data_IF_856916936615
#
_entry.id   IF_856916936615
#
_cell.length_a   1.000
_cell.length_b   1.000
_cell.length_c   1.000
_cell.angle_alpha   90.00
_cell.angle_beta   90.00
_cell.angle_gamma   90.00
#
_symmetry.space_group_name_H-M   'P 1'
#
loop_
_entity.id
_entity.type
_entity.pdbx_description
1 polymer ?
#
# COMPACT_ATOMS: atom_id res chain seq x y z
N UNK A 1 -15.41 19.92 -3.26
CA UNK A 1 -14.16 19.92 -3.56
C UNK A 1 -13.18 20.22 -2.93
N UNK A 2 -13.13 20.26 -1.27
CA UNK A 2 -12.38 20.13 -0.09
C UNK A 2 -10.72 19.78 -1.15
N UNK A 3 -9.65 20.70 -1.12
CA UNK A 3 -8.38 20.98 -1.38
C UNK A 3 -8.01 20.19 0.13
N UNK A 4 -7.90 18.95 -0.18
CA UNK A 4 -7.21 18.21 0.98
C UNK A 4 -5.73 17.91 0.17
N UNK A 5 -4.63 19.72 1.10
CA UNK A 5 -3.43 19.44 0.93
C UNK A 5 -2.49 18.55 1.93
N UNK A 6 -2.69 17.19 1.51
CA UNK A 6 -2.03 16.62 2.28
C UNK A 6 -0.66 16.68 2.50
N UNK A 7 0.39 16.94 3.54
CA UNK A 7 1.58 16.92 3.78
C UNK A 7 2.67 14.99 3.25
N UNK A 8 1.72 14.61 4.16
CA UNK A 8 1.88 12.86 4.09
C UNK A 8 0.50 11.97 3.94
N UNK A 9 0.64 10.97 3.13
CA UNK A 9 -0.58 10.23 3.09
C UNK A 9 -0.16 8.63 2.68
N UNK A 10 -1.14 7.65 4.05
CA UNK A 10 -0.53 6.56 3.66
C UNK A 10 -1.29 5.48 3.35
N UNK A 11 -1.17 4.74 2.30
CA UNK A 11 -2.59 3.67 2.73
C UNK A 11 -2.59 2.20 3.46
N UNK A 12 -3.67 2.04 3.93
CA UNK A 12 -3.75 0.70 4.83
C UNK A 12 -4.94 0.41 4.74
N UNK A 13 -5.47 -1.20 4.79
CA UNK A 13 -6.52 -1.74 4.54
C UNK A 13 -7.61 -1.09 5.58
N UNK A 14 -6.97 -0.86 6.43
CA UNK A 14 -8.24 -0.63 7.41
C UNK A 14 -7.47 1.66 7.77
N UNK A 15 -7.38 1.69 6.95
CA UNK A 15 -7.12 3.55 7.03
C UNK A 15 -8.23 4.35 7.47
N UNK A 16 -9.24 3.72 7.60
CA UNK A 16 -10.73 4.39 7.72
C UNK A 16 -10.73 4.22 9.69
N UNK A 17 -10.55 2.78 9.62
CA UNK A 17 -10.30 3.03 11.59
C UNK A 17 -8.96 2.79 12.45
N UNK A 18 -7.90 2.68 11.42
CA UNK A 18 -6.76 3.69 11.51
C UNK A 18 -6.73 5.28 11.89
N UNK A 19 -7.18 5.76 10.85
CA UNK A 19 -7.79 6.75 11.19
C UNK A 19 -8.23 7.74 12.76
N UNK A 20 -9.37 7.04 13.12
CA UNK A 20 -10.19 6.88 14.10
C UNK A 20 -9.28 6.26 15.35
N UNK A 21 -8.53 5.64 15.33
CA UNK A 21 -7.10 5.20 16.39
C UNK A 21 -6.32 6.59 16.75
N UNK A 22 -5.35 6.91 15.49
CA UNK A 22 -4.51 7.83 15.68
C UNK A 22 -5.62 8.92 15.85
N UNK A 23 -6.53 9.43 15.91
CA UNK A 23 -7.36 10.59 16.64
C UNK A 23 -7.66 10.54 17.85
N UNK A 24 -7.77 9.35 18.83
CA UNK A 24 -8.10 9.25 19.45
C UNK A 24 -6.44 8.48 20.55
N UNK A 25 -4.99 8.55 19.73
CA UNK A 25 -4.05 8.34 20.37
C UNK A 25 -3.45 9.73 21.15
N UNK A 26 -2.45 8.98 21.39
CA UNK A 26 -0.98 10.50 21.97
C UNK A 26 -0.43 11.19 20.59
N UNK A 27 -0.89 10.92 19.30
CA UNK A 27 0.00 11.16 18.13
C UNK A 27 -0.99 11.55 17.42
N UNK A 28 -2.20 12.22 17.84
CA UNK A 28 -3.57 13.04 17.41
C UNK A 28 -2.71 14.67 16.89
N UNK A 29 -2.01 15.14 17.96
CA UNK A 29 -1.22 16.48 17.44
C UNK A 29 -0.56 16.44 16.07
N UNK A 30 -0.13 15.90 15.99
CA UNK A 30 1.20 15.59 15.50
C UNK A 30 0.12 14.89 13.86
N UNK A 31 -0.40 13.82 14.06
CA UNK A 31 -1.27 13.82 12.97
C UNK A 31 -1.99 15.25 12.42
N UNK A 32 -2.57 15.64 12.95
CA UNK A 32 -2.90 17.31 12.75
C UNK A 32 -2.00 17.54 12.12
N UNK A 33 -0.62 18.29 12.79
CA UNK A 33 0.82 19.10 12.25
C UNK A 33 1.11 18.73 11.03
N UNK A 34 1.15 17.36 10.66
CA UNK A 34 1.54 16.66 9.19
C UNK A 34 0.37 17.00 8.42
N UNK A 35 -1.01 17.25 8.88
CA UNK A 35 -2.23 16.98 7.85
C UNK A 35 -2.36 15.55 7.01
N UNK A 36 -1.71 14.53 8.22
CA UNK A 36 -1.93 13.03 7.40
C UNK A 36 -3.20 12.76 7.18
N UNK A 37 -3.41 11.98 6.13
CA UNK A 37 -4.58 11.39 5.36
C UNK A 37 -4.37 10.60 5.24
N UNK A 38 -5.21 8.90 5.91
CA UNK A 38 -5.42 8.11 5.69
C UNK A 38 -6.06 7.92 4.41
N UNK A 39 -5.50 6.55 3.77
CA UNK A 39 -5.79 6.08 2.31
C UNK A 39 -6.05 4.57 2.66
N UNK A 40 -7.00 4.46 1.48
CA UNK A 40 -7.82 2.95 1.10
C UNK A 40 -7.49 2.95 0.30
N UNK A 41 -7.67 1.32 -0.40
CA UNK A 41 -7.74 0.84 -1.77
C UNK A 41 -8.48 1.21 -2.21
N UNK A 42 -8.33 0.51 -3.82
CA UNK A 42 -9.71 0.32 -4.56
C UNK A 42 -10.72 -0.39 -3.66
N UNK A 43 -10.24 -1.61 -3.72
CA UNK A 43 -10.98 -2.79 -2.91
C UNK A 43 -11.59 -2.64 -1.42
N UNK A 44 -11.09 -1.89 -0.76
CA UNK A 44 -11.94 -1.52 0.50
C UNK A 44 -13.23 -1.14 0.72
N UNK A 45 -13.67 0.03 0.00
CA UNK A 45 -14.93 0.63 -0.33
C UNK A 45 -16.21 -0.23 -0.74
N UNK A 46 -16.31 -1.28 -1.12
CA UNK A 46 -17.00 -2.06 -1.67
C UNK A 46 -17.22 -3.04 -0.67
N UNK A 47 -16.29 -3.74 0.40
CA UNK A 47 -16.47 -4.82 1.26
C UNK A 47 -17.07 -3.68 2.83
N UNK A 48 -16.67 -2.56 2.83
CA UNK A 48 -16.40 -1.50 4.32
C UNK A 48 -18.50 -0.68 4.28
N UNK A 49 -18.24 0.23 3.54
CA UNK A 49 -19.21 0.89 2.78
C UNK A 49 -18.44 2.06 1.50
N UNK A 50 -20.10 2.23 1.22
CA UNK A 50 -19.50 3.71 0.01
C UNK A 50 -19.21 5.50 0.72
N UNK A 51 -19.63 5.39 1.90
CA UNK A 51 -19.22 7.08 2.84
C UNK A 51 -17.73 6.64 2.86
N UNK A 52 -17.16 5.54 3.29
CA UNK A 52 -15.64 5.08 3.32
C UNK A 52 -14.80 5.24 2.52
N UNK A 53 -15.31 4.77 1.17
CA UNK A 53 -15.13 5.18 -0.32
C UNK A 53 -14.48 6.42 -0.56
N UNK A 54 -15.83 7.44 -0.82
CA UNK A 54 -15.53 8.70 -0.98
C UNK A 54 -14.58 9.22 -0.13
N UNK A 55 -14.38 8.96 1.25
CA UNK A 55 -13.54 9.67 2.16
C UNK A 55 -12.43 9.44 1.75
N UNK A 56 -11.65 8.43 1.67
CA UNK A 56 -10.14 7.88 1.90
C UNK A 56 -9.97 7.26 0.56
N UNK A 57 -10.73 6.60 -0.42
CA UNK A 57 -10.40 6.46 -1.66
C UNK A 57 -9.65 7.10 -2.63
N UNK A 58 -7.75 6.57 -2.43
CA UNK A 58 -6.95 7.12 -3.09
C UNK A 58 -6.66 8.19 -4.89
N UNK A 59 -7.45 7.44 -4.82
CA UNK A 59 -7.82 8.19 -6.17
C UNK A 59 -8.65 9.02 -6.38
N UNK A 60 -8.82 9.86 -5.15
CA UNK A 60 -9.53 11.37 -5.19
C UNK A 60 -8.72 12.10 -4.60
N UNK A 61 -7.49 11.79 -4.21
CA UNK A 61 -6.56 12.70 -3.11
C UNK A 61 -5.33 13.27 -4.64
N UNK A 62 -5.08 14.13 -4.67
CA UNK A 62 -4.30 15.08 -6.05
C UNK A 62 -3.17 15.32 -5.51
N UNK A 63 -2.05 13.66 -5.47
CA UNK A 63 -0.89 13.50 -5.71
C UNK A 63 -0.42 12.07 -5.85
N UNK A 64 -1.58 10.74 -5.83
CA UNK A 64 -1.47 9.36 -5.80
C UNK A 64 -0.89 9.00 -7.46
N UNK A 65 -1.44 9.68 -8.41
CA UNK A 65 -1.29 9.43 -9.66
C UNK A 65 -2.14 8.07 -9.87
N UNK A 66 -1.60 6.90 -10.37
CA UNK A 66 -2.30 5.91 -11.04
C UNK A 66 -2.16 4.66 -9.69
N UNK A 67 -1.61 5.18 -8.62
CA UNK A 67 -1.21 4.01 -7.33
C UNK A 67 -2.80 3.62 -6.63
N UNK A 68 -2.85 2.70 -6.81
CA UNK A 68 -4.28 1.70 -6.02
C UNK A 68 -4.23 1.07 -4.57
N UNK A 69 -2.98 1.02 -4.36
CA UNK A 69 -2.75 0.96 -2.88
C UNK A 69 -2.37 -0.35 -2.20
N UNK A 70 -2.30 -1.29 -3.94
CA UNK A 70 -2.51 -2.84 -3.69
C UNK A 70 -1.15 -3.54 -3.89
N UNK A 71 0.03 -3.02 -3.73
CA UNK A 71 1.45 -3.35 -4.24
C UNK A 71 2.09 -4.46 -3.13
N UNK A 72 1.77 -4.25 -1.83
CA UNK A 72 1.96 -5.36 -0.77
C UNK A 72 0.79 -6.21 -0.90
N UNK A 73 -0.30 -6.38 -1.40
CA UNK A 73 -1.15 -7.45 -1.85
C UNK A 73 -0.90 -8.35 -2.64
N UNK A 74 -0.85 -7.66 -4.09
CA UNK A 74 0.04 -8.13 -5.24
C UNK A 74 1.41 -8.97 -5.33
N UNK A 75 2.28 -8.00 -4.56
CA UNK A 75 3.63 -9.01 -3.70
C UNK A 75 3.65 -9.95 -3.19
N UNK A 76 2.54 -9.80 -2.04
CA UNK A 76 2.53 -11.17 -1.35
C UNK A 76 1.92 -12.39 -1.85
N UNK A 77 0.84 -11.93 -2.86
CA UNK A 77 0.13 -12.49 -3.45
C UNK A 77 1.18 -13.62 -4.67
N UNK A 78 2.02 -12.86 -4.95
CA UNK A 78 2.94 -13.89 -5.98
C UNK A 78 4.01 -14.63 -5.39
N UNK A 79 4.60 -14.12 -3.92
CA UNK A 79 5.36 -14.80 -3.04
C UNK A 79 4.47 -16.23 -2.70
N UNK A 80 3.31 -16.68 -2.64
CA UNK A 80 3.07 -17.95 -2.51
C UNK A 80 3.63 -19.18 -3.35
N UNK A 81 4.15 -18.64 -4.77
CA UNK A 81 4.64 -19.68 -5.56
C UNK A 81 5.69 -19.81 -5.08
N UNK A 82 6.48 -19.40 -3.93
CA UNK A 82 7.44 -19.85 -3.54
C UNK A 82 7.20 -21.44 -2.13
N UNK A 83 5.88 -21.37 -1.64
CA UNK A 83 6.20 -22.04 -0.78
C UNK A 83 5.82 -23.57 -0.62
N UNK A 84 5.85 -24.14 -1.76
CA UNK A 84 6.09 -25.46 -2.15
C UNK A 84 7.99 -25.51 -1.73
N UNK A 85 8.35 -24.65 -2.45
CA UNK A 85 9.78 -24.55 -2.74
C UNK A 85 10.52 -24.47 -1.54
N UNK A 86 9.99 -23.81 -0.57
CA UNK A 86 10.90 -23.40 0.89
C UNK A 86 10.09 -24.38 1.90
N UNK A 87 9.16 -25.26 2.00
CA UNK A 87 8.72 -25.97 2.77
C UNK A 87 9.57 -27.05 3.33
N UNK A 88 10.10 -27.76 2.49
CA UNK A 88 11.34 -28.56 3.03
C UNK A 88 12.61 -28.38 2.61
N UNK A 89 12.86 -27.28 2.34
CA UNK A 89 14.33 -26.38 2.28
C UNK A 89 15.03 -26.09 3.61
N UNK A 90 15.91 -26.22 4.06
CA UNK A 90 17.12 -25.98 4.89
C UNK A 90 16.94 -24.25 5.18
N UNK A 91 17.38 -24.06 6.39
CA UNK A 91 17.02 -22.11 6.37
C UNK A 91 18.12 -21.52 5.62
N UNK A 92 19.09 -21.60 4.93
CA UNK A 92 20.22 -21.38 3.84
C UNK A 92 19.34 -20.82 2.77
N UNK A 93 18.82 -21.82 2.38
CA UNK A 93 18.21 -22.17 1.03
C UNK A 93 16.77 -21.39 1.26
N UNK A 94 15.67 -21.59 2.10
CA UNK A 94 15.21 -20.92 2.14
C UNK A 94 15.07 -19.52 2.07
N UNK A 95 16.33 -18.61 3.06
CA UNK A 95 16.78 -16.90 2.49
C UNK A 95 16.99 -16.98 1.15
N UNK A 96 17.54 -18.08 0.65
CA UNK A 96 18.90 -17.96 -0.85
C UNK A 96 17.51 -17.57 -1.45
N UNK A 97 16.22 -18.35 -1.76
CA UNK A 97 15.19 -17.92 -2.56
C UNK A 97 14.25 -17.22 -2.38
N UNK A 98 14.04 -16.91 -0.79
CA UNK A 98 13.29 -15.75 -0.99
C UNK A 98 13.75 -14.50 -0.98
N UNK A 99 15.08 -14.38 -0.93
CA UNK A 99 16.20 -13.27 -1.85
C UNK A 99 16.13 -13.00 -3.23
N UNK A 100 16.06 -14.22 -3.44
CA UNK A 100 16.37 -14.37 -5.47
C UNK A 100 14.78 -13.81 -5.65
N UNK A 101 13.40 -14.35 -5.39
CA UNK A 101 12.14 -14.07 -5.62
C UNK A 101 12.19 -12.15 -5.45
N UNK A 102 12.47 -11.42 -4.24
CA UNK A 102 12.56 -10.09 -4.18
C UNK A 102 13.48 -9.48 -5.10
N UNK A 103 14.64 -10.13 -5.53
CA UNK A 103 15.70 -9.01 -6.60
C UNK A 103 14.79 -9.27 -7.51
N UNK A 104 14.33 -10.38 -8.30
CA UNK A 104 13.60 -10.77 -9.31
C UNK A 104 12.29 -9.68 -9.13
N UNK A 105 11.25 -9.78 -8.65
CA UNK A 105 10.46 -8.65 -8.20
C UNK A 105 10.80 -7.40 -8.53
N UNK A 106 11.58 -7.12 -7.44
CA UNK A 106 12.64 -5.69 -8.25
C UNK A 106 12.94 -5.37 -9.61
N UNK A 107 13.66 -6.12 -10.11
CA UNK A 107 13.68 -5.96 -11.74
C UNK A 107 12.92 -5.98 -12.50
N UNK A 108 11.79 -6.87 -12.53
CA UNK A 108 11.20 -6.81 -13.33
C UNK A 108 9.52 -6.08 -13.43
N UNK A 109 9.01 -6.08 -12.02
CA UNK A 109 8.05 -5.19 -11.59
C UNK A 109 8.30 -3.88 -11.41
N UNK A 110 8.67 -3.52 -10.12
CA UNK A 110 8.84 -2.38 -9.39
C UNK A 110 9.87 -1.32 -11.07
N UNK A 111 10.81 -2.21 -11.65
CA UNK A 111 12.01 -1.05 -12.61
C UNK A 111 10.79 -0.54 -13.76
N UNK A 112 9.93 -1.92 -14.22
CA UNK A 112 9.51 -1.42 -15.69
C UNK A 112 7.89 -0.90 -15.18
N UNK A 113 7.16 -0.90 -14.12
CA UNK A 113 6.15 -0.17 -14.14
C UNK A 113 6.26 1.47 -13.79
N UNK A 114 7.86 1.49 -12.99
CA UNK A 114 7.90 3.34 -13.14
C UNK A 114 8.84 3.59 -14.32
N UNK A 115 9.45 2.54 -15.26
CA UNK A 115 10.10 3.59 -16.73
C UNK A 115 8.84 3.54 -17.65
N UNK A 116 7.71 2.82 -17.60
CA UNK A 116 6.35 3.47 -18.30
C UNK A 116 5.79 4.75 -18.63
N UNK A 117 5.66 4.83 -17.06
CA UNK A 117 5.49 6.39 -16.66
C UNK A 117 6.40 7.44 -16.49
N UNK A 118 8.11 7.38 -17.25
CA UNK A 118 8.63 8.06 -17.06
C UNK A 118 8.75 9.37 -18.39
N UNK A 119 8.37 8.92 -19.19
CA UNK A 119 7.65 9.49 -20.65
C UNK A 119 6.59 10.06 -20.95
N UNK A 120 6.02 10.65 -19.88
CA UNK A 120 4.57 11.32 -19.91
C UNK A 120 5.19 12.54 -19.07
#
# INVERSE_FOLDING_TARGET
MHNIRSRIGGGYDIGCQFWVTLAHSHLKDHVQEESYTPLVGSFHGHAHNCLCQLSYLATYVKAMGLEDLEGCECFFSKSNALALSIRYAGRFHQQQKILEFIKHMDTTETSQNLSEYSFL
#
